data_IF_856742151157
#
_entry.id   IF_856742151157
#
_cell.length_a   1.000
_cell.length_b   1.000
_cell.length_c   1.000
_cell.angle_alpha   90.00
_cell.angle_beta   90.00
_cell.angle_gamma   90.00
#
_symmetry.space_group_name_H-M   'P 1'
#
loop_
_entity.id
_entity.type
_entity.pdbx_description
1 polymer ?
#
# COMPACT_ATOMS: atom_id res chain seq x y z
N UNK A 1 -43.34 72.54 4.84
CA UNK A 1 -43.06 72.03 3.36
C UNK A 1 -42.41 71.00 4.24
N UNK A 2 -42.73 69.59 4.13
CA UNK A 2 -42.54 68.52 2.96
C UNK A 2 -41.04 68.10 2.67
N UNK A 3 -40.63 66.75 2.80
CA UNK A 3 -41.05 65.66 2.65
C UNK A 3 -40.52 64.38 3.62
N UNK A 4 -40.94 63.66 4.07
CA UNK A 4 -40.69 62.19 4.30
C UNK A 4 -39.71 61.44 3.35
N UNK A 5 -38.71 60.74 3.41
CA UNK A 5 -38.72 59.43 2.79
C UNK A 5 -37.89 58.69 3.82
N UNK A 6 -38.55 57.43 4.09
CA UNK A 6 -38.58 55.94 3.40
C UNK A 6 -37.08 55.36 3.72
N UNK A 7 -36.44 54.43 4.32
CA UNK A 7 -37.04 52.87 5.01
C UNK A 7 -36.39 52.19 3.31
N UNK A 8 -35.23 51.76 3.90
CA UNK A 8 -34.72 50.17 3.24
C UNK A 8 -33.62 49.58 3.46
N UNK A 9 -33.92 49.16 4.97
CA UNK A 9 -33.81 47.77 4.90
C UNK A 9 -33.05 46.72 4.16
N UNK A 10 -32.64 45.69 4.85
CA UNK A 10 -31.69 44.77 4.67
C UNK A 10 -31.17 44.36 3.43
N UNK A 11 -29.83 44.34 3.09
CA UNK A 11 -29.21 43.17 2.17
C UNK A 11 -29.93 41.70 2.53
N UNK A 12 -30.96 41.40 1.69
CA UNK A 12 -31.70 40.19 1.34
C UNK A 12 -30.99 39.64 0.11
N UNK A 13 -29.66 39.03 0.27
CA UNK A 13 -29.60 37.83 -1.00
C UNK A 13 -30.43 36.91 -1.06
N UNK A 14 -31.08 36.77 -2.52
CA UNK A 14 -31.68 35.62 -2.43
C UNK A 14 -31.33 33.92 -2.56
N UNK A 15 -30.76 33.42 -1.53
CA UNK A 15 -30.45 32.33 -1.12
C UNK A 15 -31.18 31.69 -2.00
N UNK A 16 -30.74 31.17 -3.15
CA UNK A 16 -31.19 30.12 -4.27
C UNK A 16 -31.47 28.63 -3.36
N UNK A 17 -33.02 28.07 -4.05
CA UNK A 17 -33.78 26.93 -3.14
C UNK A 17 -32.73 25.89 -2.89
N UNK A 18 -31.64 25.32 -2.08
CA UNK A 18 -31.42 24.35 -1.86
C UNK A 18 -32.54 23.36 -2.11
N UNK A 19 -32.43 22.78 -3.16
CA UNK A 19 -33.35 21.50 -4.11
C UNK A 19 -32.68 20.48 -2.95
N UNK A 20 -33.18 20.09 -1.85
CA UNK A 20 -33.36 19.19 -1.23
C UNK A 20 -33.45 17.96 -2.01
N UNK A 21 -32.86 17.04 -2.28
CA UNK A 21 -32.65 15.62 -3.32
C UNK A 21 -33.89 15.10 -2.01
N UNK A 22 -34.36 14.67 -2.51
CA UNK A 22 -35.80 13.66 -1.72
C UNK A 22 -35.22 12.67 -2.27
N UNK A 23 -34.53 12.10 -1.61
CA UNK A 23 -34.17 10.47 -2.24
C UNK A 23 -35.81 9.52 -2.05
N UNK A 24 -35.61 8.48 -3.30
CA UNK A 24 -36.69 7.80 -3.26
C UNK A 24 -37.14 7.15 -2.84
N UNK A 25 -35.86 6.62 -1.52
CA UNK A 25 -35.87 5.29 -1.32
C UNK A 25 -35.41 5.80 0.23
N UNK A 26 -35.59 6.72 0.82
CA UNK A 26 -35.07 7.05 2.20
C UNK A 26 -33.57 7.33 2.59
N UNK A 27 -33.01 6.79 1.36
CA UNK A 27 -31.32 6.73 1.25
C UNK A 27 -30.98 5.77 1.21
N UNK A 28 -31.11 4.56 1.25
CA UNK A 28 -31.30 2.95 0.84
C UNK A 28 -30.23 3.16 0.00
N UNK A 29 -30.67 3.58 -1.60
CA UNK A 29 -29.84 3.29 -2.76
C UNK A 29 -28.77 4.10 -2.93
N UNK A 30 -28.75 5.70 -2.13
CA UNK A 30 -27.73 5.81 -1.91
C UNK A 30 -26.54 5.20 -1.65
N UNK A 31 -27.32 4.43 0.12
CA UNK A 31 -26.39 3.70 0.95
C UNK A 31 -25.40 3.15 0.01
N UNK A 32 -26.24 2.09 -1.06
CA UNK A 32 -26.03 0.76 -1.43
C UNK A 32 -24.52 1.26 -2.74
N UNK A 33 -25.28 2.37 -3.65
CA UNK A 33 -24.18 2.77 -4.06
C UNK A 33 -23.04 3.29 -3.69
N UNK A 34 -22.59 4.11 -2.72
CA UNK A 34 -21.28 4.27 -2.29
C UNK A 34 -21.22 3.11 -1.51
N UNK A 35 -21.57 2.02 -1.22
CA UNK A 35 -20.97 0.73 -0.30
C UNK A 35 -20.48 -0.03 -1.72
N UNK A 36 -20.90 0.06 -2.62
CA UNK A 36 -20.60 -0.71 -3.79
C UNK A 36 -19.14 -0.06 -4.65
N UNK A 37 -19.37 1.16 -4.25
CA UNK A 37 -18.05 2.41 -5.07
C UNK A 37 -16.94 2.16 -3.98
N UNK A 38 -17.12 2.36 -2.72
CA UNK A 38 -16.11 2.11 -1.51
C UNK A 38 -15.43 0.18 -2.35
N UNK A 39 -16.50 -0.28 -2.23
CA UNK A 39 -15.65 -1.80 -2.40
C UNK A 39 -14.75 -1.96 -3.52
N UNK A 40 -15.58 -1.30 -4.85
CA UNK A 40 -14.81 -1.15 -6.13
C UNK A 40 -13.34 -0.67 -6.04
N UNK A 41 -12.73 0.09 -4.69
CA UNK A 41 -11.85 0.76 -4.70
C UNK A 41 -10.79 -0.53 -4.50
N UNK A 42 -11.46 -1.68 -3.69
CA UNK A 42 -10.29 -2.71 -3.39
C UNK A 42 -9.57 -3.16 -4.87
N UNK A 43 -9.99 -3.15 -6.27
CA UNK A 43 -9.39 -3.14 -7.22
C UNK A 43 -8.87 -2.75 -7.99
N UNK A 44 -7.32 -2.40 -7.97
CA UNK A 44 -6.11 -1.52 -8.37
C UNK A 44 -5.88 -1.17 -9.85
N UNK A 45 -7.65 -2.06 -10.50
CA UNK A 45 -7.56 -1.27 -11.83
C UNK A 45 -8.17 -0.28 -12.09
N UNK A 46 -9.41 -0.79 -10.93
CA UNK A 46 -10.42 0.34 -10.86
C UNK A 46 -9.59 1.72 -10.77
N UNK A 47 -9.18 1.79 -9.51
CA UNK A 47 -8.28 3.24 -9.29
C UNK A 47 -7.22 3.39 -10.43
N UNK A 48 -6.64 2.96 -10.98
CA UNK A 48 -5.88 3.25 -12.07
C UNK A 48 -7.04 4.03 -13.16
N UNK A 49 -8.52 3.03 -13.81
CA UNK A 49 -8.64 3.74 -14.40
C UNK A 49 -9.61 5.07 -14.17
N UNK A 50 -9.82 5.69 -12.38
CA UNK A 50 -10.12 6.55 -12.06
C UNK A 50 -8.99 7.72 -12.15
N UNK A 51 -7.49 7.07 -11.85
CA UNK A 51 -6.09 8.04 -12.35
C UNK A 51 -6.35 8.55 -13.84
N UNK A 52 -6.55 7.98 -14.58
CA UNK A 52 -6.18 8.04 -16.44
C UNK A 52 -7.48 8.89 -16.80
N UNK A 53 -9.32 8.42 -16.17
CA UNK A 53 -9.98 9.96 -16.56
C UNK A 53 -9.79 11.35 -15.36
N UNK A 54 -8.79 11.65 -15.30
CA UNK A 54 -8.61 12.63 -14.10
C UNK A 54 -9.48 12.92 -12.93
N UNK A 55 -10.18 11.93 -12.53
CA UNK A 55 -11.17 12.12 -11.27
C UNK A 55 -9.99 12.62 -10.09
N UNK A 56 -9.09 12.23 -10.04
CA UNK A 56 -8.34 12.43 -8.98
C UNK A 56 -7.83 14.18 -9.06
N UNK A 57 -8.01 14.45 -10.00
CA UNK A 57 -7.53 16.30 -10.16
C UNK A 57 -8.31 17.37 -9.85
N UNK A 58 -9.80 16.45 -9.47
CA UNK A 58 -10.96 17.14 -9.10
C UNK A 58 -11.25 17.42 -7.80
N UNK A 59 -11.67 18.38 -6.88
CA UNK A 59 -11.77 18.51 -5.65
C UNK A 59 -12.59 18.27 -5.01
N UNK A 60 -13.64 18.47 -5.84
CA UNK A 60 -15.09 17.55 -5.04
C UNK A 60 -15.24 15.88 -5.13
N UNK A 61 -14.05 15.95 -6.39
CA UNK A 61 -14.01 14.07 -6.04
C UNK A 61 -13.29 13.79 -4.94
N UNK A 62 -11.94 14.04 -4.48
CA UNK A 62 -11.62 14.21 -3.39
C UNK A 62 -12.07 14.65 -2.01
N UNK A 63 -13.05 15.56 -1.96
CA UNK A 63 -13.98 15.80 -0.66
C UNK A 63 -15.25 14.74 -1.03
N UNK A 64 -15.09 13.99 -1.76
CA UNK A 64 -16.16 12.84 -1.90
C UNK A 64 -15.26 11.47 -0.84
N UNK A 65 -13.93 11.67 -1.37
CA UNK A 65 -13.39 10.26 -0.78
C UNK A 65 -13.20 10.54 0.55
N UNK A 66 -13.16 12.02 1.10
CA UNK A 66 -13.06 12.16 2.40
C UNK A 66 -13.97 11.96 3.46
N UNK A 67 -15.23 12.03 2.20
CA UNK A 67 -16.57 11.58 2.77
C UNK A 67 -16.43 10.15 3.72
N UNK A 68 -16.64 9.52 1.97
CA UNK A 68 -16.28 8.34 2.48
C UNK A 68 -15.77 7.31 3.59
N UNK A 69 -14.60 8.41 4.17
CA UNK A 69 -14.17 7.49 5.41
C UNK A 69 -14.80 7.25 6.71
N UNK A 70 -16.14 7.67 6.44
CA UNK A 70 -17.21 7.06 7.55
C UNK A 70 -17.56 6.10 7.83
N UNK A 71 -17.17 5.01 6.21
CA UNK A 71 -17.25 3.51 6.44
C UNK A 71 -16.30 2.85 7.41
N UNK A 72 -14.98 3.56 7.75
CA UNK A 72 -14.10 3.10 8.83
C UNK A 72 -14.90 2.98 9.71
N UNK A 73 -15.66 3.86 10.26
CA UNK A 73 -16.65 3.39 11.90
C UNK A 73 -17.28 1.92 12.17
N UNK A 74 -16.87 1.76 12.92
CA UNK A 74 -17.52 0.33 13.20
C UNK A 74 -19.06 0.13 13.24
N UNK A 75 -19.96 0.74 13.19
CA UNK A 75 -21.37 1.08 12.71
C UNK A 75 -21.35 0.05 10.91
N UNK A 76 -20.64 1.40 10.62
CA UNK A 76 -20.47 0.59 8.76
C UNK A 76 -19.46 -0.39 8.31
N UNK A 77 -18.33 -0.48 8.86
CA UNK A 77 -17.77 -1.66 8.49
C UNK A 77 -18.02 -3.01 8.10
N UNK A 78 -19.02 -3.41 9.03
CA UNK A 78 -19.74 -4.29 9.05
C UNK A 78 -20.22 -5.02 7.78
N UNK A 79 -20.47 -3.62 7.05
CA UNK A 79 -20.98 -4.54 6.00
C UNK A 79 -19.90 -4.71 4.60
N UNK A 80 -18.63 -4.15 4.92
CA UNK A 80 -17.78 -4.36 4.21
C UNK A 80 -16.93 -5.55 3.60
N UNK A 81 -17.26 -6.59 2.43
CA UNK A 81 -17.00 -7.42 2.34
C UNK A 81 -15.09 -7.58 2.12
N UNK A 82 -15.17 -6.38 1.25
CA UNK A 82 -13.14 -6.62 0.70
C UNK A 82 -12.38 -6.03 1.72
N UNK A 83 -12.01 -5.89 2.41
CA UNK A 83 -11.34 -5.09 3.78
C UNK A 83 -9.81 -4.04 2.47
N UNK A 84 -9.35 -4.69 1.99
CA UNK A 84 -8.69 -3.48 1.24
C UNK A 84 -9.17 -2.52 0.75
N UNK A 85 -10.35 -2.16 0.38
CA UNK A 85 -10.90 -0.97 -0.13
C UNK A 85 -10.74 0.23 0.75
N UNK A 86 -10.62 -0.37 2.03
CA UNK A 86 -10.65 1.01 3.48
C UNK A 86 -8.96 1.26 3.30
N UNK A 87 -7.90 0.36 2.92
CA UNK A 87 -6.66 0.28 2.85
C UNK A 87 -6.16 1.19 1.63
N UNK A 88 -6.93 1.29 0.49
CA UNK A 88 -6.74 2.09 -0.89
C UNK A 88 -7.21 3.22 -0.68
N UNK A 89 -8.60 3.14 -0.05
CA UNK A 89 -9.54 5.15 0.55
C UNK A 89 -8.56 5.46 1.36
N UNK A 90 -7.67 4.92 2.02
CA UNK A 90 -6.48 5.69 3.13
C UNK A 90 -5.31 6.29 2.42
N UNK A 91 -4.91 5.38 1.21
CA UNK A 91 -3.62 5.48 0.88
C UNK A 91 -4.16 6.67 -0.64
N UNK A 92 -5.43 6.63 -1.17
CA UNK A 92 -5.75 7.96 -2.30
C UNK A 92 -6.00 9.24 -1.22
N UNK A 93 -5.90 9.74 -0.02
CA UNK A 93 -5.85 10.66 0.30
C UNK A 93 -4.29 11.50 0.16
N UNK A 94 -3.27 10.92 -0.14
CA UNK A 94 -1.94 11.08 -0.61
C UNK A 94 -2.63 11.49 -1.88
N UNK A 95 -2.18 12.82 -2.42
CA UNK A 95 -1.63 13.21 -3.55
C UNK A 95 -0.59 12.10 -4.03
N UNK A 96 0.36 12.36 -3.65
CA UNK A 96 1.62 11.53 -4.37
C UNK A 96 1.00 9.89 -4.72
N UNK A 97 -0.01 9.04 -4.09
CA UNK A 97 -0.16 7.98 -4.55
C UNK A 97 -1.51 8.29 -5.39
N UNK A 98 -2.20 9.01 -5.71
CA UNK A 98 -3.54 9.76 -6.80
C UNK A 98 -2.48 9.93 -7.99
N UNK A 99 -1.61 10.23 -8.03
CA UNK A 99 -0.65 10.91 -8.97
C UNK A 99 0.46 9.54 -9.80
N UNK A 100 0.68 8.61 -8.72
CA UNK A 100 1.66 7.22 -9.22
C UNK A 100 0.88 6.39 -9.65
N UNK A 101 -0.61 5.81 -9.27
CA UNK A 101 -1.62 5.36 -10.09
C UNK A 101 -2.03 5.22 -11.50
N UNK A 102 -1.89 7.04 -11.54
CA UNK A 102 -2.09 7.07 -13.33
C UNK A 102 -0.65 6.51 -13.93
N UNK A 103 -0.07 5.64 -13.60
CA UNK A 103 1.34 5.00 -14.47
C UNK A 103 0.78 3.63 -13.98
N UNK A 104 0.94 2.90 -15.18
CA UNK A 104 0.38 1.64 -15.33
C UNK A 104 1.22 0.37 -14.96
N UNK A 105 2.69 1.09 -14.25
CA UNK A 105 3.92 -0.01 -13.51
C UNK A 105 3.08 0.02 -11.92
N UNK A 106 2.79 1.07 -11.45
CA UNK A 106 2.27 1.30 -10.35
C UNK A 106 0.94 0.56 -10.33
N UNK A 107 -0.09 0.01 -10.93
CA UNK A 107 -1.28 -0.35 -11.22
C UNK A 107 -0.53 -2.00 -10.48
N UNK A 108 0.11 -2.45 -11.53
CA UNK A 108 0.80 -3.61 -11.80
C UNK A 108 1.68 -3.86 -10.20
N UNK A 109 2.29 -3.54 -9.66
CA UNK A 109 3.11 -3.54 -8.41
C UNK A 109 2.02 -3.52 -7.18
N UNK A 110 1.12 -2.52 -7.41
CA UNK A 110 -0.04 -2.47 -6.38
C UNK A 110 -1.02 -3.98 -6.65
N UNK A 111 -1.66 -4.42 -7.32
CA UNK A 111 -1.82 -5.41 -8.08
C UNK A 111 -0.87 -6.95 -7.20
N UNK A 112 0.07 -6.59 -8.01
CA UNK A 112 1.08 -7.72 -7.29
C UNK A 112 1.05 -7.50 -5.72
N UNK A 113 1.32 -6.84 -5.03
CA UNK A 113 1.76 -6.64 -3.84
C UNK A 113 0.09 -6.76 -2.91
N UNK A 114 -0.94 -6.62 -3.62
CA UNK A 114 -2.05 -7.11 -3.18
C UNK A 114 -2.38 -8.62 -3.26
N UNK A 115 -1.73 -9.51 -3.99
CA UNK A 115 -2.09 -11.15 -4.22
C UNK A 115 -1.24 -11.28 -3.55
N UNK A 116 0.33 -10.97 -3.79
CA UNK A 116 1.40 -12.10 -2.53
C UNK A 116 0.41 -11.87 -0.73
N UNK A 117 -0.16 -10.58 -0.67
CA UNK A 117 -0.72 -10.48 0.69
C UNK A 117 -1.91 -11.38 0.53
N UNK A 118 -2.55 -11.78 0.20
CA UNK A 118 -3.46 -12.76 0.21
C UNK A 118 -3.17 -14.35 -0.10
N UNK A 119 -1.98 -14.46 -1.13
CA UNK A 119 -1.39 -15.72 -1.08
C UNK A 119 -0.31 -15.95 0.26
N UNK A 120 -0.03 -15.04 1.05
CA UNK A 120 0.50 -15.45 2.21
C UNK A 120 -0.30 -15.15 3.06
N UNK A 121 -1.37 -14.62 3.34
CA UNK A 121 -2.53 -14.43 4.32
C UNK A 121 -2.37 -15.37 5.55
N UNK A 122 -2.14 -16.21 5.34
CA UNK A 122 -2.08 -17.63 6.49
C UNK A 122 -0.56 -17.20 7.77
N UNK A 123 0.54 -17.43 6.32
CA UNK A 123 1.66 -16.58 7.00
C UNK A 123 1.91 -15.87 7.49
N UNK A 124 1.81 -14.57 6.87
CA UNK A 124 1.46 -13.31 7.59
C UNK A 124 0.85 -13.19 9.15
N UNK A 125 -0.38 -13.99 9.28
CA UNK A 125 -1.02 -13.93 10.28
C UNK A 125 -0.19 -14.97 11.34
N UNK A 126 0.10 -15.79 10.98
CA UNK A 126 0.89 -16.26 11.93
C UNK A 126 1.95 -15.95 12.64
N UNK A 127 2.62 -14.85 12.00
CA UNK A 127 3.62 -13.84 12.33
C UNK A 127 3.64 -13.05 13.76
N UNK A 128 2.23 -13.01 13.86
CA UNK A 128 1.46 -11.87 14.66
C UNK A 128 0.80 -12.83 15.79
N UNK A 129 0.86 -14.01 15.68
CA UNK A 129 0.28 -14.95 16.54
C UNK A 129 1.08 -15.57 17.45
N UNK A 130 2.50 -16.46 16.82
CA UNK A 130 3.33 -16.54 17.14
C UNK A 130 4.50 -15.64 18.39
N UNK A 131 4.87 -15.55 19.48
CA UNK A 131 5.69 -14.59 19.96
C UNK A 131 6.85 -14.59 19.42
N UNK A 132 7.10 -13.28 19.10
CA UNK A 132 8.79 -12.91 18.42
C UNK A 132 9.69 -13.93 19.85
N UNK A 133 10.53 -15.00 19.12
CA UNK A 133 11.29 -15.76 20.11
C UNK A 133 12.00 -14.66 20.58
N UNK A 134 12.29 -15.11 22.08
CA UNK A 134 12.65 -13.74 23.11
C UNK A 134 14.45 -13.76 22.71
N UNK A 135 14.80 -12.90 22.56
CA UNK A 135 16.26 -12.57 22.43
C UNK A 135 16.93 -13.58 23.47
N UNK A 136 17.75 -14.76 22.49
CA UNK A 136 18.45 -15.92 23.83
C UNK A 136 19.39 -15.01 24.64
N UNK A 137 19.46 -15.29 25.98
CA UNK A 137 20.40 -14.58 26.99
C UNK A 137 21.98 -15.63 26.76
N UNK A 138 22.80 -14.12 26.05
CA UNK A 138 24.04 -14.27 25.05
C UNK A 138 24.53 -14.98 26.60
N UNK A 139 25.03 -16.18 26.62
CA UNK A 139 25.50 -16.69 27.70
C UNK A 139 27.14 -16.27 27.97
N UNK A 140 26.81 -15.45 29.63
CA UNK A 140 27.97 -14.79 30.15
C UNK A 140 29.14 -15.29 30.15
N UNK A 141 30.14 -15.34 29.75
CA UNK A 141 31.65 -15.86 30.01
C UNK A 141 32.04 -16.26 30.76
N UNK A 142 32.63 -17.47 31.49
CA UNK A 142 32.53 -17.42 32.89
C UNK A 142 34.24 -16.53 32.91
N UNK A 143 34.41 -16.26 34.31
CA UNK A 143 35.33 -15.33 34.59
C UNK A 143 35.98 -16.70 35.15
N UNK A 144 37.20 -16.86 35.14
CA UNK A 144 38.06 -17.24 35.80
C UNK A 144 39.10 -17.62 34.89
N UNK A 145 40.40 -16.88 34.98
CA UNK A 145 42.00 -17.83 34.80
C UNK A 145 42.83 -16.56 34.78
N UNK A 146 43.67 -16.83 35.34
CA UNK A 146 44.77 -15.78 35.63
C UNK A 146 46.24 -15.72 34.95
N UNK A 147 46.73 -15.02 34.81
CA UNK A 147 47.77 -14.86 33.77
C UNK A 147 49.05 -15.95 33.91
N UNK A 148 49.58 -15.86 33.38
CA UNK A 148 51.44 -16.41 33.25
C UNK A 148 52.09 -15.11 32.93
N UNK A 149 53.55 -14.75 33.90
CA UNK A 149 53.73 -13.63 34.00
C UNK A 149 54.70 -13.43 32.52
N UNK A 150 55.46 -12.30 32.46
CA UNK A 150 56.41 -11.75 31.32
C UNK A 150 58.00 -12.53 30.48
N UNK A 151 57.99 -12.70 29.81
CA UNK A 151 59.36 -12.93 29.23
C UNK A 151 59.59 -11.61 27.94
N UNK A 152 60.52 -11.17 28.02
CA UNK A 152 60.92 -10.43 26.88
C UNK A 152 61.81 -10.15 25.65
N UNK A 153 61.38 -10.01 24.41
CA UNK A 153 62.27 -9.86 23.41
C UNK A 153 61.51 -8.64 22.55
N UNK A 154 63.23 -7.34 22.25
CA UNK A 154 62.57 -6.74 21.88
C UNK A 154 62.94 -6.87 20.41
N UNK A 155 62.07 -4.97 19.97
CA UNK A 155 63.04 -4.36 18.37
C UNK A 155 61.30 -4.28 17.63
N UNK A 156 61.31 -2.95 16.81
CA UNK A 156 61.65 -1.78 16.76
C UNK A 156 60.80 -1.08 15.74
N UNK A 157 60.31 -0.04 16.48
CA UNK A 157 60.25 1.45 15.72
C UNK A 157 60.32 1.75 14.07
N UNK A 158 59.38 2.31 13.88
CA UNK A 158 58.71 3.60 14.16
C UNK A 158 57.70 4.05 12.85
N UNK A 159 56.81 5.13 13.66
CA UNK A 159 56.50 6.31 12.92
C UNK A 159 55.90 6.09 11.65
N UNK A 160 54.41 6.92 11.44
CA UNK A 160 54.22 7.96 10.57
C UNK A 160 54.00 7.50 8.88
N UNK A 161 53.12 8.62 8.49
CA UNK A 161 51.87 9.84 8.29
C UNK A 161 50.63 9.83 7.12
N UNK A 162 49.63 10.14 7.96
CA UNK A 162 48.82 11.10 6.97
C UNK A 162 48.07 10.45 5.93
N UNK A 163 46.89 10.72 5.42
CA UNK A 163 45.22 11.03 5.70
C UNK A 163 44.59 10.51 4.88
N UNK A 164 42.95 10.96 4.67
CA UNK A 164 41.71 10.28 4.54
C UNK A 164 41.32 10.03 2.95
N UNK A 165 40.27 9.38 3.12
CA UNK A 165 39.88 9.06 1.66
C UNK A 165 38.14 8.34 2.35
N UNK A 166 36.97 8.99 1.64
CA UNK A 166 36.12 8.63 1.66
C UNK A 166 35.53 6.93 0.59
N UNK A 167 35.33 5.97 1.31
CA UNK A 167 34.51 5.18 0.34
C UNK A 167 33.35 4.86 0.87
N UNK A 168 32.02 5.36 0.00
CA UNK A 168 31.09 4.73 -0.31
C UNK A 168 31.34 3.66 -0.74
N UNK A 169 30.49 2.37 0.01
CA UNK A 169 30.15 0.92 -0.43
C UNK A 169 29.55 0.82 -1.64
N UNK A 170 29.64 0.02 -2.96
CA UNK A 170 28.69 -0.40 -3.49
C UNK A 170 28.53 -1.98 -2.99
N UNK A 171 27.36 -2.05 -2.96
CA UNK A 171 27.22 -3.40 -2.99
C UNK A 171 26.92 -3.71 -3.74
N UNK A 172 27.81 -5.37 -3.82
CA UNK A 172 28.00 -6.21 -4.83
C UNK A 172 26.97 -6.96 -5.48
N UNK A 173 26.97 -7.43 -6.54
CA UNK A 173 26.15 -8.38 -6.89
C UNK A 173 27.06 -9.66 -7.29
N UNK A 174 26.58 -10.92 -6.58
CA UNK A 174 27.25 -11.69 -6.21
C UNK A 174 26.21 -12.92 -6.63
N UNK A 175 26.20 -13.90 -7.60
CA UNK A 175 25.28 -14.70 -8.00
C UNK A 175 26.25 -15.98 -7.12
N UNK A 176 24.98 -16.99 -5.86
CA UNK A 176 26.06 -18.04 -5.25
C UNK A 176 25.71 -19.32 -6.21
N UNK A 177 26.88 -20.49 -6.80
CA UNK A 177 26.60 -21.37 -7.28
C UNK A 177 25.89 -22.54 -6.49
N UNK A 178 25.21 -23.47 -7.29
CA UNK A 178 24.71 -24.78 -7.17
C UNK A 178 24.34 -25.66 -8.28
N UNK A 179 24.45 -27.09 -7.94
CA UNK A 179 25.17 -27.80 -8.65
C UNK A 179 24.14 -28.45 -9.62
N UNK A 180 24.28 -29.67 -10.42
CA UNK A 180 23.96 -29.44 -11.96
C UNK A 180 22.33 -30.26 -11.52
N UNK A 181 21.47 -29.50 -12.68
CA UNK A 181 20.06 -30.45 -12.45
C UNK A 181 20.07 -31.40 -14.48
N UNK A 182 19.29 -32.50 -14.34
CA UNK A 182 19.95 -33.05 -15.44
C UNK A 182 18.86 -32.56 -16.49
N UNK A 183 19.89 -32.22 -17.56
CA UNK A 183 18.84 -32.15 -18.99
C UNK A 183 18.39 -33.47 -19.51
N UNK A 184 16.88 -33.03 -20.29
CA UNK A 184 15.84 -33.53 -20.72
C UNK A 184 15.15 -32.79 -21.86
N UNK A 185 15.64 -32.52 -22.84
CA UNK A 185 15.17 -32.15 -24.29
C UNK A 185 13.93 -32.55 -24.74
N UNK A 186 12.75 -31.94 -25.77
CA UNK A 186 12.05 -32.56 -25.95
C UNK A 186 11.59 -33.02 -27.74
N UNK A 187 11.33 -34.18 -27.46
CA UNK A 187 11.23 -34.75 -29.11
C UNK A 187 9.52 -35.40 -28.90
N UNK A 188 8.66 -34.81 -30.17
CA UNK A 188 8.07 -35.68 -30.70
C UNK A 188 6.55 -35.77 -30.08
N UNK A 189 5.34 -34.99 -30.26
CA UNK A 189 3.86 -34.73 -30.05
C UNK A 189 2.63 -34.38 -30.47
N UNK A 190 2.94 -33.30 -31.80
CA UNK A 190 2.02 -33.10 -31.99
C UNK A 190 0.98 -34.07 -32.93
N UNK A 191 0.13 -34.62 -32.51
CA UNK A 191 -1.18 -35.17 -33.49
C UNK A 191 -2.46 -35.62 -32.57
N UNK A 192 -3.49 -34.66 -33.45
CA UNK A 192 -4.67 -35.25 -33.30
C UNK A 192 -5.80 -35.04 -32.15
N UNK A 193 -5.96 -33.77 -31.78
CA UNK A 193 -7.53 -33.97 -31.13
C UNK A 193 -8.56 -34.01 -32.13
N UNK A 194 -9.04 -34.79 -32.78
CA UNK A 194 -9.90 -34.68 -33.94
C UNK A 194 -11.50 -34.97 -33.14
N UNK A 195 -12.15 -33.81 -33.02
CA UNK A 195 -14.17 -33.83 -33.11
C UNK A 195 -14.35 -35.48 -33.11
N UNK A 196 -15.18 -35.98 -32.33
CA UNK A 196 -16.11 -36.99 -31.97
C UNK A 196 -17.62 -36.26 -31.78
N UNK A 197 -18.27 -35.42 -32.84
CA UNK A 197 -19.76 -35.63 -32.71
C UNK A 197 -20.61 -36.38 -33.57
N UNK A 198 -21.76 -36.65 -33.07
CA UNK A 198 -22.56 -37.22 -33.44
C UNK A 198 -22.27 -38.98 -34.18
N UNK A 199 -23.62 -39.42 -34.11
CA UNK A 199 -24.19 -41.04 -33.68
C UNK A 199 -24.74 -41.58 -32.87
#
# INVERSE_FOLDING_TARGET
MASGQEIDDSSNTPSSPKKVYKDPDDGRQRFLLELEFVQCLANPTYIHYLAQNRYFEDEAFIGYLKYLQYWQRPEYIKFIMYPHCLYFLELLQNASFRTAMAHPANKELTHRQQFYFWKNYRNNRLKHILPRPLPEPTPALPSNALPPPPTTTMAASSVSVSAPSPVLSPMQYGVPPGPPLPKNDPRSGLDRRKRKKDG
#
